data_IF_395528257654
#
_entry.id   IF_395528257654
#
_cell.length_a   1.000
_cell.length_b   1.000
_cell.length_c   1.000
_cell.angle_alpha   90.00
_cell.angle_beta   90.00
_cell.angle_gamma   90.00
#
_symmetry.space_group_name_H-M   'P 1'
#
loop_
_entity.id
_entity.type
_entity.pdbx_description
1 polymer ?
#
# COMPACT_ATOMS: atom_id res chain seq x y z
N UNK A 1 14.53 39.86 35.65
CA UNK A 1 12.91 39.35 35.59
C UNK A 1 12.67 37.92 34.02
N UNK A 2 12.78 36.94 34.31
CA UNK A 2 12.14 36.42 32.76
C UNK A 2 11.18 36.27 32.18
N UNK A 3 10.72 37.00 30.86
CA UNK A 3 10.02 37.35 30.39
C UNK A 3 9.34 36.36 29.77
N UNK A 4 10.24 35.01 29.54
CA UNK A 4 9.76 34.02 29.09
C UNK A 4 8.40 33.37 30.11
N UNK A 5 7.34 33.20 28.99
CA UNK A 5 6.13 33.24 29.73
C UNK A 5 6.05 31.24 29.40
N UNK A 6 5.53 30.69 30.80
CA UNK A 6 6.23 29.93 31.54
C UNK A 6 4.65 28.83 30.50
N UNK A 7 5.27 27.50 29.82
CA UNK A 7 3.71 27.11 28.87
C UNK A 7 2.63 26.70 29.67
N UNK A 8 3.03 26.48 31.41
CA UNK A 8 1.53 26.05 31.88
C UNK A 8 1.02 27.10 31.83
N UNK A 9 0.89 28.65 31.86
CA UNK A 9 0.13 29.28 31.92
C UNK A 9 -0.35 29.84 30.74
N UNK A 10 -0.49 29.15 29.54
CA UNK A 10 -0.90 28.87 28.08
C UNK A 10 -1.40 27.68 27.14
N UNK A 11 -1.97 26.28 28.53
CA UNK A 11 -2.14 25.29 28.13
C UNK A 11 -2.82 25.46 26.45
N UNK A 12 -3.79 26.40 26.15
CA UNK A 12 -4.90 26.41 25.39
C UNK A 12 -3.46 26.95 23.87
N UNK A 13 -3.03 28.01 24.10
CA UNK A 13 -1.73 27.88 22.78
C UNK A 13 -0.53 27.16 22.70
N UNK A 14 -0.35 26.17 23.93
CA UNK A 14 0.61 24.72 23.29
C UNK A 14 -0.50 24.11 22.66
N UNK A 15 -1.53 23.52 22.87
CA UNK A 15 -2.57 22.73 23.06
C UNK A 15 -2.87 22.74 21.17
N UNK A 16 -3.32 24.09 20.84
CA UNK A 16 -3.29 25.06 19.74
C UNK A 16 -2.30 24.56 18.70
N UNK A 17 -0.98 24.86 19.30
CA UNK A 17 0.79 24.40 18.41
C UNK A 17 0.47 23.41 17.97
N UNK A 18 0.24 21.92 18.99
CA UNK A 18 0.59 20.49 19.22
C UNK A 18 -0.53 20.45 18.15
N UNK A 19 -1.56 20.52 17.77
CA UNK A 19 -2.77 20.66 16.97
C UNK A 19 -2.42 20.99 15.51
N UNK A 20 -1.86 21.89 15.26
CA UNK A 20 -1.01 22.08 14.10
C UNK A 20 -0.13 21.76 13.52
N UNK A 21 0.82 21.05 14.47
CA UNK A 21 2.12 20.25 14.27
C UNK A 21 1.53 18.64 14.02
N UNK A 22 0.71 18.14 14.64
CA UNK A 22 0.05 16.83 14.54
C UNK A 22 -0.78 16.63 12.71
N UNK A 23 -1.48 17.97 12.79
CA UNK A 23 -2.43 18.17 11.63
C UNK A 23 -1.97 17.92 10.28
N UNK A 24 -0.39 18.34 10.35
CA UNK A 24 0.29 18.77 9.41
C UNK A 24 1.46 17.41 9.16
N UNK A 25 1.60 16.70 10.00
CA UNK A 25 2.38 15.42 9.89
C UNK A 25 1.50 14.13 9.57
N UNK A 26 0.31 14.04 9.87
CA UNK A 26 -0.71 13.61 9.17
C UNK A 26 -0.95 13.72 8.10
N UNK A 27 -1.05 14.99 7.17
CA UNK A 27 -1.12 15.34 5.78
C UNK A 27 -0.05 14.65 5.12
N UNK A 28 1.24 15.05 5.52
CA UNK A 28 2.28 14.85 5.11
C UNK A 28 2.39 13.21 4.43
N UNK A 29 2.01 12.36 6.23
CA UNK A 29 2.27 10.84 5.73
C UNK A 29 1.12 10.48 4.74
N UNK A 30 -0.27 11.16 4.59
CA UNK A 30 -0.51 10.89 3.91
C UNK A 30 -0.37 10.84 2.83
N UNK A 31 -0.02 11.96 2.02
CA UNK A 31 0.66 11.90 0.78
C UNK A 31 1.65 11.64 0.46
N UNK A 32 2.63 10.87 1.50
CA UNK A 32 3.69 9.51 1.20
C UNK A 32 3.14 8.67 0.41
N UNK A 33 2.04 8.44 1.58
CA UNK A 33 1.38 7.14 1.14
C UNK A 33 0.48 6.75 0.52
N UNK A 34 0.16 7.69 -0.30
CA UNK A 34 -0.69 7.97 -1.82
C UNK A 34 0.61 7.94 -2.97
N UNK A 35 1.68 8.88 -3.00
CA UNK A 35 2.29 8.86 -4.01
C UNK A 35 3.29 7.54 -3.71
N UNK A 36 3.81 6.69 -2.73
CA UNK A 36 4.56 5.33 -2.66
C UNK A 36 3.15 4.79 -3.55
N UNK A 37 1.89 4.17 -3.33
CA UNK A 37 1.12 3.50 -3.86
C UNK A 37 0.79 3.70 -5.33
N UNK A 38 1.06 4.95 -5.79
CA UNK A 38 0.79 5.34 -7.41
C UNK A 38 2.12 4.94 -7.63
N UNK A 39 3.00 4.88 -7.22
CA UNK A 39 4.72 4.40 -7.59
C UNK A 39 4.62 2.39 -7.89
N UNK A 40 4.14 2.41 -6.87
CA UNK A 40 3.86 0.46 -6.90
C UNK A 40 3.20 0.23 -8.15
N UNK A 41 2.00 1.24 -8.39
CA UNK A 41 1.01 0.39 -9.56
C UNK A 41 2.16 0.89 -10.82
N UNK A 42 2.86 2.13 -10.81
CA UNK A 42 3.29 2.42 -12.16
C UNK A 42 4.25 1.35 -12.46
N UNK A 43 5.14 1.03 -10.76
CA UNK A 43 6.23 -0.29 -11.51
C UNK A 43 5.09 -1.42 -11.65
N UNK A 44 4.71 -2.00 -11.47
CA UNK A 44 4.04 -3.12 -11.97
C UNK A 44 3.57 -3.00 -13.56
N UNK A 45 2.53 -2.41 -13.24
CA UNK A 45 2.35 -1.76 -15.16
C UNK A 45 3.60 -2.15 -15.62
N UNK A 46 4.79 -1.12 -15.52
CA UNK A 46 6.03 -0.87 -16.24
C UNK A 46 6.46 -3.18 -16.69
N UNK A 47 6.45 -3.30 -15.42
CA UNK A 47 6.92 -5.00 -15.62
C UNK A 47 5.62 -5.58 -16.49
N UNK A 48 4.37 -5.47 -15.89
CA UNK A 48 3.66 -6.19 -17.10
C UNK A 48 3.76 -6.10 -18.07
N UNK A 49 4.01 -4.71 -18.92
CA UNK A 49 4.05 -4.30 -20.09
C UNK A 49 5.33 -5.07 -21.16
N UNK A 50 6.43 -4.73 -19.93
CA UNK A 50 7.41 -6.00 -20.28
C UNK A 50 7.26 -7.48 -20.85
N UNK A 51 6.94 -7.67 -19.69
CA UNK A 51 6.10 -9.34 -19.78
C UNK A 51 5.31 -10.07 -21.12
N UNK A 52 4.46 -8.86 -21.44
CA UNK A 52 3.42 -8.76 -22.61
C UNK A 52 4.69 -9.04 -23.97
N UNK A 53 5.27 -8.15 -23.92
CA UNK A 53 6.15 -7.94 -25.21
C UNK A 53 7.08 -8.86 -24.97
N UNK A 54 7.72 -9.33 -24.74
CA UNK A 54 8.34 -10.93 -24.21
C UNK A 54 7.85 -12.07 -24.24
N UNK A 55 7.46 -12.67 -25.47
CA UNK A 55 6.43 -13.47 -25.38
C UNK A 55 6.55 -14.79 -25.13
N UNK A 56 7.83 -15.29 -23.68
CA UNK A 56 8.58 -16.29 -23.31
C UNK A 56 7.89 -16.60 -22.36
N UNK A 57 7.56 -17.73 -22.35
CA UNK A 57 6.98 -18.68 -20.75
C UNK A 57 7.13 -18.27 -19.52
N UNK A 58 8.88 -18.30 -20.15
CA UNK A 58 9.43 -17.98 -18.11
C UNK A 58 9.89 -17.25 -17.93
N UNK A 59 9.56 -16.00 -19.09
CA UNK A 59 10.28 -14.52 -18.80
C UNK A 59 9.85 -14.24 -17.85
N UNK A 60 8.37 -13.90 -17.17
CA UNK A 60 7.95 -13.34 -16.03
C UNK A 60 9.04 -14.19 -15.00
N UNK A 61 9.34 -15.28 -14.96
CA UNK A 61 10.02 -16.14 -14.41
C UNK A 61 11.17 -15.79 -13.59
N UNK A 62 12.35 -15.52 -14.83
CA UNK A 62 13.85 -14.92 -14.82
C UNK A 62 13.39 -13.38 -13.96
N UNK A 63 12.38 -12.50 -14.97
CA UNK A 63 12.15 -11.27 -14.58
C UNK A 63 12.64 -10.54 -13.22
N UNK A 64 11.86 -11.08 -12.57
CA UNK A 64 11.38 -10.65 -11.10
C UNK A 64 12.98 -11.22 -9.67
N UNK A 65 13.29 -12.27 -10.31
CA UNK A 65 14.65 -12.47 -9.24
C UNK A 65 15.32 -11.58 -9.71
N UNK A 66 15.84 -11.19 -11.13
CA UNK A 66 16.52 -9.99 -11.52
C UNK A 66 16.31 -8.75 -11.08
N UNK A 67 14.94 -8.23 -11.06
CA UNK A 67 14.37 -7.04 -10.59
C UNK A 67 14.63 -7.12 -9.18
N UNK A 68 14.25 -7.97 -8.35
CA UNK A 68 14.77 -8.12 -6.87
C UNK A 68 16.00 -8.14 -6.85
N UNK A 69 17.09 -8.35 -7.26
CA UNK A 69 18.65 -8.24 -6.96
C UNK A 69 19.23 -7.33 -7.14
N UNK A 70 18.67 -6.69 -8.34
CA UNK A 70 19.12 -4.73 -8.69
C UNK A 70 18.78 -3.98 -7.80
N UNK A 71 17.06 -4.34 -7.26
CA UNK A 71 16.55 -3.34 -7.09
C UNK A 71 16.64 -3.18 -5.53
N UNK A 72 17.82 -4.27 -4.54
CA UNK A 72 17.38 -4.60 -3.24
C UNK A 72 19.01 -4.31 -3.56
N UNK A 73 19.44 -3.98 -4.14
CA UNK A 73 21.42 -3.86 -4.02
C UNK A 73 21.30 -2.39 -4.29
N UNK A 74 20.10 -1.52 -4.83
CA UNK A 74 20.40 -0.28 -4.98
C UNK A 74 19.45 0.22 -3.96
N UNK A 75 18.61 0.19 -3.40
CA UNK A 75 17.41 0.65 -2.60
C UNK A 75 17.14 0.04 -1.60
N UNK A 76 17.32 -1.02 -1.09
CA UNK A 76 17.80 -1.52 0.08
C UNK A 76 16.20 -2.55 0.20
N UNK A 77 15.86 -2.52 1.43
CA UNK A 77 14.65 -3.55 1.66
C UNK A 77 13.39 -2.91 0.56
N UNK A 78 12.21 -3.73 0.34
CA UNK A 78 11.14 -3.06 -0.17
C UNK A 78 10.40 -3.60 -1.46
N UNK A 79 11.97 -4.18 -1.89
CA UNK A 79 11.89 -4.77 -4.01
C UNK A 79 12.22 -6.01 -3.93
N UNK A 80 11.61 -6.78 -2.65
CA UNK A 80 11.61 -8.57 -2.78
C UNK A 80 10.75 -8.59 -3.72
N UNK A 81 10.66 -10.00 -3.84
CA UNK A 81 10.16 -10.95 -5.19
C UNK A 81 8.37 -10.74 -4.74
N UNK A 82 8.09 -10.88 -3.42
CA UNK A 82 6.70 -10.78 -2.96
C UNK A 82 5.91 -9.12 -3.02
N UNK A 83 7.01 -8.50 -3.04
CA UNK A 83 6.72 -7.19 -2.94
C UNK A 83 6.22 -6.83 -4.65
N UNK A 84 7.50 -7.06 -4.90
CA UNK A 84 7.24 -7.15 -6.85
C UNK A 84 6.05 -7.39 -7.38
N UNK A 85 5.90 -8.89 -6.99
CA UNK A 85 4.56 -9.37 -7.41
C UNK A 85 3.24 -8.53 -6.99
N UNK A 86 3.37 -8.16 -5.63
CA UNK A 86 2.43 -7.67 -5.31
C UNK A 86 1.54 -5.91 -6.23
N UNK A 87 3.47 -5.19 -6.68
CA UNK A 87 2.82 -4.72 -7.32
C UNK A 87 2.29 -4.77 -9.27
N UNK A 88 2.94 -5.45 -9.42
CA UNK A 88 2.02 -6.40 -10.70
C UNK A 88 0.99 -6.58 -10.70
N UNK A 89 0.24 -7.41 -9.28
CA UNK A 89 -0.84 -7.81 -9.06
C UNK A 89 -1.73 -6.16 -8.95
N UNK A 90 -1.42 -5.61 -8.58
CA UNK A 90 -2.00 -3.98 -8.24
C UNK A 90 -2.19 -3.72 -9.50
N UNK A 91 -1.60 -3.35 -10.65
CA UNK A 91 -1.72 -3.30 -11.65
C UNK A 91 -2.79 -3.95 -12.54
N UNK A 92 -2.64 -5.51 -12.41
CA UNK A 92 -3.30 -6.61 -12.78
C UNK A 92 -4.98 -6.36 -12.53
N UNK A 93 -5.13 -6.04 -11.33
CA UNK A 93 -6.87 -5.74 -10.72
C UNK A 93 -7.22 -4.66 -10.82
N UNK A 94 -6.41 -3.50 -11.06
CA UNK A 94 -6.62 -1.92 -11.04
C UNK A 94 -6.16 -1.65 -11.92
N UNK A 95 -6.85 -1.55 -13.28
CA UNK A 95 -5.94 -0.76 -14.69
C UNK A 95 -6.59 0.09 -14.92
N UNK A 96 -7.38 0.81 -14.32
CA UNK A 96 -8.07 2.42 -14.36
C UNK A 96 -7.01 2.90 -13.52
N UNK A 97 -6.07 3.87 -13.91
CA UNK A 97 -5.48 4.82 -13.18
C UNK A 97 -6.46 5.97 -11.95
N UNK A 98 -7.42 6.62 -12.55
CA UNK A 98 -8.46 7.32 -12.12
C UNK A 98 -8.50 6.59 -10.47
N UNK A 99 -9.14 4.89 -10.67
CA UNK A 99 -9.87 4.53 -9.65
C UNK A 99 -9.03 3.95 -8.34
N UNK A 100 -7.69 4.04 -9.59
CA UNK A 100 -6.51 3.92 -8.02
C UNK A 100 -6.35 5.06 -7.40
N UNK A 101 -6.45 6.22 -7.87
CA UNK A 101 -5.94 7.40 -7.48
C UNK A 101 -7.34 7.64 -6.77
N UNK A 102 -8.86 7.42 -6.72
CA UNK A 102 -9.59 7.66 -5.36
C UNK A 102 -9.38 6.86 -4.81
N UNK A 103 -9.19 5.31 -5.01
CA UNK A 103 -9.05 4.62 -3.81
C UNK A 103 -7.82 5.24 -2.74
N UNK A 104 -6.41 5.44 -3.39
CA UNK A 104 -5.73 6.11 -2.39
C UNK A 104 -5.52 7.22 -1.89
N UNK A 105 -6.72 8.10 -2.38
CA UNK A 105 -7.44 9.13 -1.82
C UNK A 105 -8.08 8.43 0.12
N UNK A 106 -8.43 7.42 0.24
CA UNK A 106 -8.96 7.19 1.04
C UNK A 106 -8.52 5.66 2.09
N UNK A 107 -8.00 5.11 1.73
CA UNK A 107 -7.21 3.50 1.53
C UNK A 107 -5.37 4.04 1.51
N UNK A 108 -5.12 3.42 2.59
CA UNK A 108 -2.95 3.09 2.13
C UNK A 108 -3.36 2.20 2.04
N UNK A 109 -1.66 1.66 1.44
CA UNK A 109 -1.10 0.60 0.61
C UNK A 109 -1.33 -0.36 0.99
N UNK A 110 -1.19 -0.85 2.44
CA UNK A 110 -1.68 -1.96 3.54
C UNK A 110 -3.28 -2.52 2.97
N UNK A 111 -4.33 -1.59 2.79
CA UNK A 111 -5.12 -1.58 2.75
C UNK A 111 -5.84 -2.32 1.55
N UNK A 112 -5.15 -1.14 0.37
CA UNK A 112 -5.60 -1.75 -1.09
C UNK A 112 -4.78 -3.21 -1.55
N UNK A 113 -3.71 -3.34 -0.61
CA UNK A 113 -2.92 -4.85 -0.61
C UNK A 113 -3.69 -6.08 -0.14
N UNK A 114 -4.15 -5.97 0.57
CA UNK A 114 -5.76 -7.03 1.23
C UNK A 114 -6.34 -6.92 0.39
N UNK A 115 -6.86 -6.05 -0.12
CA UNK A 115 -7.94 -6.18 -1.24
C UNK A 115 -7.83 -6.56 -2.46
N UNK A 116 -6.88 -6.37 -3.07
CA UNK A 116 -6.07 -7.04 -3.96
C UNK A 116 -6.28 -8.46 -4.19
N UNK A 117 -5.96 -9.12 -3.24
CA UNK A 117 -5.85 -10.38 -2.89
C UNK A 117 -6.92 -11.24 -2.08
N UNK A 118 -8.15 -10.15 -2.11
CA UNK A 118 -9.72 -11.24 -1.48
C UNK A 118 -9.49 -12.40 -1.99
N UNK A 119 -9.31 -11.89 -3.62
CA UNK A 119 -10.38 -13.28 -4.16
C UNK A 119 -9.22 -14.61 -4.19
N UNK A 120 -7.91 -13.86 -4.38
CA UNK A 120 -6.93 -15.37 -4.17
C UNK A 120 -7.13 -15.93 -3.04
N UNK A 121 -7.31 -15.15 -1.73
CA UNK A 121 -7.80 -15.64 -0.43
C UNK A 121 -8.99 -16.99 -0.40
N UNK A 122 -9.76 -16.35 -0.81
CA UNK A 122 -11.06 -17.38 -1.22
C UNK A 122 -10.99 -18.37 -1.76
N UNK A 123 -10.25 -18.07 -2.78
CA UNK A 123 -10.50 -19.46 -4.00
C UNK A 123 -9.00 -20.43 -3.53
N UNK A 124 -8.35 -20.32 -2.29
CA UNK A 124 -7.45 -21.14 -2.17
C UNK A 124 -8.08 -22.08 -0.67
N UNK A 125 -9.43 -21.74 0.03
CA UNK A 125 -10.18 -22.18 1.13
C UNK A 125 -11.01 -22.94 -0.01
N UNK A 126 -11.56 -24.64 0.97
CA UNK A 126 -12.72 -25.56 0.09
C UNK A 126 -13.71 -24.64 0.77
N UNK A 127 -14.87 -25.25 0.21
CA UNK A 127 -16.28 -25.24 0.74
C UNK A 127 -16.10 -25.24 1.79
N UNK A 128 -15.63 -25.92 2.60
CA UNK A 128 -15.67 -26.30 4.30
C UNK A 128 -14.68 -25.60 4.70
N UNK A 129 -13.60 -25.09 4.13
CA UNK A 129 -12.81 -24.46 5.14
C UNK A 129 -13.46 -22.83 4.91
N UNK A 130 -13.78 -22.65 3.63
CA UNK A 130 -15.28 -21.58 3.77
C UNK A 130 -16.09 -21.40 4.75
N UNK A 131 -16.55 -22.04 5.18
CA UNK A 131 -17.93 -22.34 5.60
C UNK A 131 -17.37 -22.25 7.56
N UNK A 132 -16.23 -23.10 7.32
CA UNK A 132 -15.53 -21.91 9.06
C UNK A 132 -14.99 -20.77 9.47
N UNK A 133 -13.99 -20.27 7.89
CA UNK A 133 -13.66 -19.06 8.11
C UNK A 133 -14.77 -18.03 8.17
N UNK A 134 -16.31 -18.09 7.87
CA UNK A 134 -17.45 -17.40 8.12
C UNK A 134 -17.59 -17.78 9.34
N UNK A 135 -18.08 -18.26 10.72
CA UNK A 135 -17.86 -18.35 11.98
C UNK A 135 -16.29 -17.68 12.80
N UNK A 136 -15.16 -17.23 12.19
CA UNK A 136 -13.65 -16.85 12.78
C UNK A 136 -13.82 -15.43 11.97
N UNK A 137 -14.62 -14.95 10.88
CA UNK A 137 -14.58 -13.53 11.08
C UNK A 137 -15.35 -12.73 11.65
N UNK A 138 -14.99 -11.93 12.39
CA UNK A 138 -14.95 -10.88 13.07
C UNK A 138 -16.85 -10.27 12.69
N UNK A 139 -18.10 -10.66 13.48
CA UNK A 139 -18.93 -9.95 12.65
C UNK A 139 -19.07 -8.40 12.72
N UNK A 140 -18.36 -7.93 11.90
CA UNK A 140 -18.02 -6.37 11.68
C UNK A 140 -19.67 -6.09 10.84
N UNK A 141 -20.29 -5.00 11.32
CA UNK A 141 -21.21 -4.39 10.66
C UNK A 141 -21.00 -3.69 9.61
N UNK A 142 -20.10 -4.14 8.81
CA UNK A 142 -20.39 -3.74 7.82
C UNK A 142 -21.32 -3.43 6.65
N UNK A 143 -22.07 -1.90 6.98
CA UNK A 143 -22.92 -1.59 5.59
C UNK A 143 -22.09 -2.01 4.28
#
# INVERSE_FOLDING_TARGET
MSDKPDTNDKPELLDSIIGLIDQTRHSVAKTVNQELTLLYWKIGKTINEEILKNDRADYGKKIIPSLNEALTKRYGIGFNKRNLQSFIKLNSEIQDFEILHTLCAKLTWSHIRSLIYIEDDIKRYSKKDLKNLSYQLPKTNYC
#
